data_IF_739245200704
#
_entry.id   IF_739245200704
#
_cell.length_a   1.000
_cell.length_b   1.000
_cell.length_c   1.000
_cell.angle_alpha   90.00
_cell.angle_beta   90.00
_cell.angle_gamma   90.00
#
_symmetry.space_group_name_H-M   'P 1'
#
loop_
_entity.id
_entity.type
_entity.pdbx_description
1 polymer ?
#
# COMPACT_ATOMS: atom_id res chain seq x y z
N UNK A 1 -27.64 84.07 -24.70
CA UNK A 1 -28.56 82.20 -24.82
C UNK A 1 -27.61 81.21 -25.30
N UNK A 2 -27.33 80.09 -24.79
CA UNK A 2 -27.20 79.43 -23.35
C UNK A 2 -25.89 78.13 -23.68
N UNK A 3 -24.94 78.17 -22.76
CA UNK A 3 -24.16 76.75 -22.28
C UNK A 3 -23.55 76.27 -23.30
N UNK A 4 -22.60 75.67 -23.50
CA UNK A 4 -21.87 74.54 -23.52
C UNK A 4 -22.20 73.45 -22.85
N UNK A 5 -22.82 72.48 -23.46
CA UNK A 5 -23.68 70.88 -23.13
C UNK A 5 -23.04 69.93 -23.89
N UNK A 6 -21.29 70.04 -24.01
CA UNK A 6 -20.66 68.55 -24.47
C UNK A 6 -19.42 68.81 -23.61
N UNK A 7 -19.85 67.80 -22.59
CA UNK A 7 -18.85 67.35 -21.48
C UNK A 7 -19.58 66.85 -20.63
N UNK A 8 -20.63 66.02 -20.45
CA UNK A 8 -21.37 65.61 -19.21
C UNK A 8 -22.07 64.12 -20.04
N UNK A 9 -21.02 63.53 -21.01
CA UNK A 9 -21.59 62.10 -21.25
C UNK A 9 -20.30 61.31 -21.00
N UNK A 10 -19.37 61.49 -20.18
CA UNK A 10 -18.14 60.32 -20.21
C UNK A 10 -18.25 59.70 -19.07
N UNK A 11 -19.07 59.24 -17.63
CA UNK A 11 -18.69 58.94 -16.95
C UNK A 11 -19.59 58.03 -16.45
N UNK A 12 -18.68 56.57 -15.73
CA UNK A 12 -19.59 55.65 -15.79
C UNK A 12 -19.91 54.29 -16.49
N UNK A 13 -18.87 54.09 -17.44
CA UNK A 13 -18.61 52.41 -17.82
C UNK A 13 -17.55 51.95 -16.44
N UNK A 14 -18.55 51.42 -15.60
CA UNK A 14 -17.44 50.87 -14.25
C UNK A 14 -17.57 49.65 -14.86
N UNK A 15 -15.86 49.12 -15.04
CA UNK A 15 -15.39 47.79 -15.47
C UNK A 15 -15.66 46.82 -14.01
N UNK A 16 -16.21 45.27 -14.25
CA UNK A 16 -16.13 44.65 -13.47
C UNK A 16 -14.80 43.98 -13.04
N UNK A 17 -14.20 44.17 -12.32
CA UNK A 17 -12.87 43.69 -11.40
C UNK A 17 -12.94 42.33 -11.17
N UNK A 18 -12.39 41.06 -11.73
CA UNK A 18 -12.34 39.94 -11.46
C UNK A 18 -11.10 40.35 -10.14
N UNK A 19 -11.05 39.77 -9.05
CA UNK A 19 -9.95 39.98 -8.36
C UNK A 19 -9.47 37.98 -8.25
N UNK A 20 -8.40 38.00 -8.40
CA UNK A 20 -8.01 36.58 -8.22
C UNK A 20 -6.62 36.87 -6.76
N UNK A 21 -6.68 35.70 -6.24
CA UNK A 21 -5.59 36.24 -5.50
C UNK A 21 -4.63 35.63 -5.65
N UNK A 22 -3.72 36.70 -5.55
CA UNK A 22 -2.07 36.29 -5.60
C UNK A 22 -1.26 36.62 -4.03
N UNK A 23 -0.73 35.60 -3.67
CA UNK A 23 0.13 35.53 -2.78
C UNK A 23 2.22 35.54 -2.86
N UNK A 24 2.53 36.57 -3.08
CA UNK A 24 3.75 36.67 -3.39
C UNK A 24 3.99 36.86 -4.95
N UNK A 25 3.09 37.10 -6.34
CA UNK A 25 2.43 37.29 -7.15
C UNK A 25 1.71 38.24 -7.29
N UNK A 26 2.01 39.85 -8.12
CA UNK A 26 1.41 40.18 -8.82
C UNK A 26 0.47 40.23 -10.07
N UNK A 27 0.78 39.24 -10.86
CA UNK A 27 -0.03 38.72 -11.76
C UNK A 27 -0.65 37.19 -11.68
N UNK A 28 -1.54 36.91 -10.95
CA UNK A 28 -1.70 35.19 -10.53
C UNK A 28 -2.15 34.71 -12.19
N UNK A 29 -1.75 33.30 -12.38
CA UNK A 29 -2.48 32.93 -13.56
C UNK A 29 -3.99 33.52 -13.79
N UNK A 30 -4.55 33.51 -14.87
CA UNK A 30 -5.96 33.72 -14.93
C UNK A 30 -7.01 32.92 -14.22
N UNK A 31 -6.46 31.22 -14.76
CA UNK A 31 -6.80 29.85 -14.30
C UNK A 31 -6.71 29.46 -13.09
N UNK A 32 -6.06 30.49 -11.87
CA UNK A 32 -5.96 30.28 -10.62
C UNK A 32 -7.38 31.28 -9.70
N UNK A 33 -7.60 30.92 -8.59
CA UNK A 33 -8.66 31.36 -7.52
C UNK A 33 -8.05 32.30 -6.51
N UNK A 34 -6.46 31.31 -6.39
CA UNK A 34 -5.34 31.41 -5.29
C UNK A 34 -4.38 31.13 -6.15
N UNK A 35 -3.05 31.76 -6.40
CA UNK A 35 -1.85 31.18 -6.36
C UNK A 35 -0.72 32.18 -5.34
N UNK A 36 -0.23 30.84 -4.68
CA UNK A 36 1.17 31.27 -4.06
C UNK A 36 2.08 30.63 -4.52
N UNK A 37 3.03 32.15 -4.51
CA UNK A 37 4.43 32.20 -5.09
C UNK A 37 5.67 32.70 -3.73
N UNK A 38 6.81 31.77 -3.58
CA UNK A 38 7.72 31.80 -2.88
C UNK A 38 8.93 31.19 -3.06
N UNK A 39 9.96 31.56 -2.95
CA UNK A 39 11.23 30.59 -2.73
C UNK A 39 11.94 30.40 -1.90
N UNK A 40 11.11 30.59 -0.82
CA UNK A 40 11.99 29.93 0.37
C UNK A 40 10.63 29.97 2.07
N UNK A 41 9.39 30.08 1.12
CA UNK A 41 8.29 29.61 2.41
C UNK A 41 7.58 28.54 2.40
N UNK A 42 6.82 27.95 2.54
CA UNK A 42 5.43 27.03 2.25
C UNK A 42 4.40 27.80 2.58
N UNK A 43 3.39 26.74 2.56
CA UNK A 43 1.47 26.65 2.90
C UNK A 43 1.65 25.63 4.47
N UNK A 44 1.07 26.49 5.37
CA UNK A 44 0.55 25.78 6.51
C UNK A 44 -0.91 25.45 6.10
N UNK A 45 -1.21 24.18 6.01
CA UNK A 45 -2.60 23.62 5.68
C UNK A 45 -3.23 23.38 6.90
N UNK A 46 -4.45 24.19 7.43
CA UNK A 46 -5.09 23.76 8.68
C UNK A 46 -4.97 22.76 9.17
N UNK A 47 -4.47 22.55 10.60
CA UNK A 47 -4.10 21.65 11.48
C UNK A 47 -5.04 21.26 12.54
N UNK A 48 -5.35 20.06 12.15
CA UNK A 48 -6.94 19.52 12.91
C UNK A 48 -6.97 18.26 13.25
N UNK A 49 -7.50 18.01 14.89
CA UNK A 49 -7.63 16.94 15.47
C UNK A 49 -8.82 15.99 14.97
N UNK A 50 -8.77 15.55 13.98
CA UNK A 50 -10.05 14.68 13.24
C UNK A 50 -10.15 13.53 13.94
N UNK A 51 -11.23 13.05 14.27
CA UNK A 51 -12.02 12.30 15.55
C UNK A 51 -12.25 10.52 14.96
N UNK A 52 -12.25 10.49 13.56
CA UNK A 52 -12.41 8.99 13.02
C UNK A 52 -12.44 9.45 11.30
N UNK A 53 -12.44 9.13 10.35
CA UNK A 53 -12.47 8.49 8.77
C UNK A 53 -13.95 9.34 8.61
N UNK A 54 -15.04 9.16 9.59
CA UNK A 54 -16.32 10.00 9.06
C UNK A 54 -16.72 10.87 9.62
N UNK A 55 -15.36 11.53 10.50
CA UNK A 55 -15.28 12.87 11.35
C UNK A 55 -16.09 13.88 10.44
N UNK A 56 -17.36 14.62 10.73
CA UNK A 56 -17.98 15.89 10.09
C UNK A 56 -17.90 17.28 11.45
N UNK A 57 -17.17 16.74 12.45
CA UNK A 57 -17.85 17.74 13.31
C UNK A 57 -16.58 18.83 13.73
N UNK A 58 -15.72 18.57 13.45
CA UNK A 58 -14.23 18.94 13.36
C UNK A 58 -14.01 19.99 12.83
N UNK A 59 -14.66 20.08 11.74
CA UNK A 59 -14.86 21.34 10.50
C UNK A 59 -15.99 22.17 10.51
N UNK A 60 -16.34 23.08 11.19
CA UNK A 60 -17.31 23.31 11.31
C UNK A 60 -18.27 24.16 9.94
N UNK A 61 -19.45 23.89 9.78
CA UNK A 61 -20.19 23.71 8.89
C UNK A 61 -20.42 23.48 7.96
N UNK A 62 -19.77 21.95 8.31
CA UNK A 62 -19.48 20.48 7.13
C UNK A 62 -18.91 20.23 6.59
N UNK A 63 -18.21 19.68 6.23
CA UNK A 63 -17.48 18.57 5.28
C UNK A 63 -17.99 19.21 3.85
N UNK A 64 -16.63 19.87 2.90
CA UNK A 64 -17.21 20.11 1.06
C UNK A 64 -16.15 18.79 1.01
N UNK A 65 -16.63 18.07 -0.65
CA UNK A 65 -15.73 17.57 -1.27
C UNK A 65 -14.77 18.26 -1.74
N UNK A 66 -13.11 17.65 -1.63
CA UNK A 66 -11.90 17.96 -2.06
C UNK A 66 -10.95 19.36 -0.53
N UNK A 67 -11.96 19.38 0.34
CA UNK A 67 -12.07 19.89 1.47
C UNK A 67 -10.68 19.59 2.25
N UNK A 68 -9.44 20.01 2.14
CA UNK A 68 -7.71 19.98 2.61
C UNK A 68 -7.41 20.11 4.13
N UNK A 69 -7.22 19.20 4.75
CA UNK A 69 -6.97 19.45 5.76
C UNK A 69 -4.98 18.91 6.46
N UNK A 70 -3.92 18.68 7.18
CA UNK A 70 -3.07 18.21 8.09
C UNK A 70 -4.14 17.79 9.04
N UNK A 71 -4.41 16.77 9.46
CA UNK A 71 -4.45 15.61 10.39
C UNK A 71 -3.16 15.31 11.78
N UNK A 72 -3.89 15.86 12.94
CA UNK A 72 -3.01 15.18 13.90
C UNK A 72 -3.43 14.32 14.98
N UNK A 73 -4.42 13.46 14.89
CA UNK A 73 -4.96 11.98 15.40
C UNK A 73 -3.78 11.15 14.65
N UNK A 74 -3.39 10.04 16.06
CA UNK A 74 -2.30 9.04 15.92
C UNK A 74 -4.09 7.51 16.81
N UNK A 75 -5.22 7.75 15.52
CA UNK A 75 -5.97 6.69 16.39
C UNK A 75 -7.23 6.69 15.40
N UNK A 76 -8.39 5.48 15.69
CA UNK A 76 -9.39 5.51 15.36
C UNK A 76 -9.83 5.49 13.76
N UNK A 77 -8.64 4.51 13.38
CA UNK A 77 -7.95 4.26 11.97
C UNK A 77 -7.55 5.42 11.09
N UNK A 78 -7.15 6.77 12.03
CA UNK A 78 -6.49 7.73 11.90
C UNK A 78 -4.97 7.93 11.76
N UNK A 79 -4.47 8.17 11.11
CA UNK A 79 -2.68 8.59 11.11
C UNK A 79 -2.19 9.81 10.98
N UNK A 80 -1.59 10.63 11.65
CA UNK A 80 -0.78 11.86 11.02
C UNK A 80 -0.49 12.20 9.67
N UNK A 81 -1.14 13.26 8.77
CA UNK A 81 -0.61 13.55 7.05
C UNK A 81 -1.96 14.08 6.77
N UNK A 82 -1.70 14.42 5.40
CA UNK A 82 -2.62 15.00 5.28
C UNK A 82 -3.91 14.05 4.13
N UNK A 83 -4.92 15.28 4.57
CA UNK A 83 -6.21 14.18 4.43
C UNK A 83 -6.96 15.26 2.98
N UNK A 84 -7.69 14.72 2.61
CA UNK A 84 -9.11 15.20 1.76
C UNK A 84 -10.34 14.81 2.70
N UNK A 85 -11.78 15.72 2.15
CA UNK A 85 -12.57 14.73 1.97
C UNK A 85 -13.35 14.26 1.03
N UNK A 86 -13.50 13.05 0.65
CA UNK A 86 -14.23 12.73 -0.58
C UNK A 86 -15.03 11.08 -0.05
N UNK A 87 -16.40 11.78 -0.45
CA UNK A 87 -16.87 10.08 -0.43
C UNK A 87 -17.95 10.13 1.40
N UNK A 88 -17.81 10.96 1.41
CA UNK A 88 -18.29 10.80 2.98
C UNK A 88 -17.25 10.75 4.49
N UNK A 89 -16.00 10.70 3.83
CA UNK A 89 -14.75 10.31 4.60
C UNK A 89 -13.49 11.31 4.46
N UNK A 90 -12.49 10.94 5.43
CA UNK A 90 -11.42 11.55 5.32
C UNK A 90 -10.32 10.68 4.56
N UNK A 91 -9.73 11.03 3.44
CA UNK A 91 -8.89 10.15 2.54
C UNK A 91 -7.65 10.44 2.92
N UNK A 92 -6.64 9.61 3.15
CA UNK A 92 -5.14 9.93 3.44
C UNK A 92 -4.31 10.08 2.32
N UNK A 93 -3.35 11.45 2.06
CA UNK A 93 -2.44 11.08 1.32
C UNK A 93 -1.17 9.87 1.45
N UNK A 94 -1.20 9.04 0.39
CA UNK A 94 0.12 8.01 0.78
C UNK A 94 1.10 8.43 0.05
N UNK A 95 2.29 8.30 0.93
CA UNK A 95 3.57 8.55 0.37
C UNK A 95 4.09 6.77 0.13
N UNK A 96 5.44 6.57 -0.83
CA UNK A 96 6.39 5.21 -1.10
C UNK A 96 6.77 5.03 -0.08
N UNK A 97 6.78 5.48 1.15
CA UNK A 97 6.89 4.81 2.34
C UNK A 97 6.02 4.09 2.89
N UNK A 98 4.89 4.84 3.06
CA UNK A 98 3.34 4.01 3.24
C UNK A 98 3.00 2.99 2.62
N UNK A 99 3.55 2.93 1.21
CA UNK A 99 3.06 1.88 0.44
C UNK A 99 4.12 0.24 -0.14
N UNK A 100 5.08 0.75 1.19
CA UNK A 100 6.50 -0.49 1.14
C UNK A 100 6.09 -1.77 1.48
N UNK A 101 4.69 -1.99 1.98
CA UNK A 101 4.00 -2.85 2.70
C UNK A 101 3.22 -3.77 1.36
N UNK A 102 3.24 -3.23 0.40
CA UNK A 102 2.50 -4.05 -1.06
C UNK A 102 3.51 -3.91 -2.06
N UNK A 103 4.90 -3.88 -1.96
CA UNK A 103 5.77 -4.45 -2.91
C UNK A 103 5.60 -5.66 -3.21
N UNK A 104 4.97 -6.29 -4.31
CA UNK A 104 5.22 -7.47 -4.76
C UNK A 104 6.37 -7.95 -5.41
N UNK A 105 7.86 -8.05 -4.51
CA UNK A 105 8.54 -8.31 -4.60
C UNK A 105 9.20 -9.99 -5.58
N UNK A 106 10.16 -9.62 -6.26
CA UNK A 106 10.58 -11.10 -7.10
C UNK A 106 11.77 -11.96 -6.11
N UNK A 107 11.51 -13.52 -6.65
CA UNK A 107 12.36 -14.30 -5.23
C UNK A 107 13.72 -13.75 -6.31
N UNK A 108 14.90 -13.58 -5.56
CA UNK A 108 16.16 -13.22 -5.78
C UNK A 108 16.79 -14.37 -6.12
N UNK A 109 17.12 -15.17 -4.20
CA UNK A 109 17.77 -16.17 -4.23
C UNK A 109 16.92 -17.58 -3.53
N UNK A 110 17.13 -18.45 -4.17
CA UNK A 110 16.96 -20.15 -3.23
C UNK A 110 18.35 -20.17 -2.48
N UNK A 111 18.00 -20.78 -0.97
CA UNK A 111 19.18 -21.22 -0.68
C UNK A 111 18.37 -22.32 0.80
N UNK A 112 19.09 -23.55 0.49
CA UNK A 112 19.04 -24.72 1.52
C UNK A 112 20.09 -24.74 2.79
N UNK A 113 19.82 -24.22 4.24
CA UNK A 113 20.46 -24.13 4.99
C UNK A 113 19.56 -24.84 6.03
N UNK A 114 20.16 -25.58 6.99
CA UNK A 114 19.97 -26.15 8.56
C UNK A 114 18.09 -26.76 7.96
N UNK A 115 17.83 -27.58 6.90
CA UNK A 115 16.57 -28.40 6.81
C UNK A 115 15.17 -27.46 6.86
N UNK A 116 16.23 -26.35 6.12
CA UNK A 116 14.80 -24.81 5.89
C UNK A 116 15.31 -24.42 3.80
N UNK A 117 13.98 -24.38 3.36
CA UNK A 117 14.37 -23.83 1.89
C UNK A 117 13.84 -22.08 2.72
N UNK A 118 15.44 -21.84 2.33
CA UNK A 118 14.73 -20.16 2.70
C UNK A 118 14.86 -19.29 1.15
N UNK A 119 13.82 -18.48 0.98
CA UNK A 119 13.26 -17.53 -0.05
C UNK A 119 13.88 -16.02 0.38
N UNK A 120 14.81 -15.65 -0.80
CA UNK A 120 15.06 -14.22 -0.20
C UNK A 120 14.52 -13.40 -1.85
N UNK A 121 14.03 -12.52 -1.40
CA UNK A 121 13.52 -11.41 -2.72
C UNK A 121 14.40 -10.53 -2.89
N UNK A 122 13.76 -9.63 -3.74
CA UNK A 122 14.77 -8.52 -4.32
C UNK A 122 15.03 -7.59 -3.52
N UNK A 123 14.22 -7.36 -2.20
CA UNK A 123 14.46 -6.65 -0.85
C UNK A 123 15.42 -7.41 0.06
N UNK A 124 15.66 -8.20 0.52
CA UNK A 124 16.37 -9.25 0.83
C UNK A 124 15.81 -10.04 2.25
N UNK A 125 14.17 -9.61 2.03
CA UNK A 125 12.99 -10.22 2.88
C UNK A 125 13.26 -11.63 2.88
N UNK A 126 13.03 -12.47 4.23
CA UNK A 126 13.00 -14.07 4.21
C UNK A 126 12.37 -14.97 4.54
N UNK A 127 11.58 -15.90 3.12
CA UNK A 127 10.23 -16.59 3.75
C UNK A 127 11.11 -18.06 4.15
N UNK A 128 10.86 -18.76 5.11
CA UNK A 128 11.07 -19.73 5.66
C UNK A 128 10.29 -21.35 5.30
N UNK A 129 10.13 -22.10 4.55
CA UNK A 129 9.89 -23.28 4.49
C UNK A 129 10.46 -24.92 5.38
N UNK A 130 9.76 -25.14 5.61
CA UNK A 130 10.31 -26.39 6.03
C UNK A 130 10.04 -27.84 5.47
N UNK A 131 12.06 -27.94 5.21
CA UNK A 131 11.81 -29.09 3.97
C UNK A 131 11.81 -30.39 4.89
N UNK A 132 11.77 -30.79 6.03
CA UNK A 132 11.70 -32.16 7.09
C UNK A 132 10.38 -32.74 6.42
N UNK A 133 9.06 -31.97 6.09
CA UNK A 133 8.03 -33.07 5.62
C UNK A 133 8.41 -33.18 4.16
N UNK A 134 9.10 -32.92 3.53
CA UNK A 134 9.70 -33.14 1.81
C UNK A 134 10.26 -34.04 2.03
N UNK A 135 10.79 -35.09 3.32
CA UNK A 135 11.71 -36.10 2.91
C UNK A 135 11.22 -37.43 2.69
N UNK A 136 11.25 -38.32 1.65
CA UNK A 136 10.70 -39.01 0.69
C UNK A 136 11.73 -40.36 2.00
N UNK A 137 11.92 -40.96 2.66
CA UNK A 137 12.36 -42.12 3.18
C UNK A 137 12.22 -43.26 2.50
N UNK A 138 13.17 -43.79 1.32
CA UNK A 138 13.03 -44.49 1.10
C UNK A 138 13.97 -45.62 1.07
N UNK A 139 14.55 -46.22 2.28
CA UNK A 139 15.58 -47.54 2.52
C UNK A 139 14.92 -48.60 2.36
N UNK A 140 15.74 -49.33 1.64
CA UNK A 140 15.05 -50.87 1.63
C UNK A 140 16.17 -51.49 2.04
N UNK A 141 15.36 -52.38 3.51
CA UNK A 141 16.28 -53.33 4.00
C UNK A 141 16.25 -54.35 3.65
N UNK A 142 16.98 -55.35 3.54
CA UNK A 142 17.51 -56.28 3.23
C UNK A 142 16.76 -57.64 4.75
N UNK A 143 16.22 -58.57 5.08
CA UNK A 143 16.27 -59.16 6.02
C UNK A 143 17.50 -60.17 5.97
N UNK A 144 18.26 -59.82 7.46
CA UNK A 144 19.34 -60.34 8.14
C UNK A 144 19.26 -61.86 7.70
N UNK A 145 17.84 -62.67 7.95
CA UNK A 145 18.21 -64.21 7.94
C UNK A 145 18.34 -64.75 6.59
N UNK A 146 18.42 -63.79 5.40
CA UNK A 146 18.43 -64.05 3.88
C UNK A 146 17.61 -64.87 3.29
N UNK A 147 16.06 -64.59 3.88
CA UNK A 147 14.98 -65.19 3.27
C UNK A 147 14.32 -64.40 1.77
N UNK A 148 14.62 -63.39 1.12
CA UNK A 148 14.63 -62.69 0.42
C UNK A 148 13.04 -61.73 0.30
N UNK A 149 13.52 -61.63 1.94
CA UNK A 149 12.20 -60.41 2.46
C UNK A 149 13.21 -58.74 2.31
N UNK A 150 12.39 -57.93 1.77
CA UNK A 150 12.98 -56.84 2.02
C UNK A 150 11.90 -55.64 2.84
N UNK A 151 12.09 -54.89 3.75
CA UNK A 151 11.05 -54.30 4.53
C UNK A 151 11.54 -52.57 3.62
N UNK A 152 10.67 -51.57 3.69
CA UNK A 152 10.67 -50.34 3.83
C UNK A 152 9.47 -49.88 4.43
N UNK A 153 9.47 -48.13 4.73
CA UNK A 153 8.76 -47.59 5.47
C UNK A 153 8.02 -46.95 4.08
N UNK A 154 7.07 -46.74 3.75
CA UNK A 154 6.08 -46.21 3.21
C UNK A 154 6.04 -44.65 3.62
N UNK A 155 5.31 -43.59 2.59
CA UNK A 155 4.90 -42.33 2.75
C UNK A 155 3.74 -41.89 3.63
N UNK A 156 3.42 -42.79 4.43
CA UNK A 156 2.49 -42.96 5.75
C UNK A 156 2.83 -43.05 6.76
N UNK A 157 4.55 -43.63 6.68
CA UNK A 157 5.30 -44.08 7.76
C UNK A 157 4.48 -45.65 7.98
N UNK A 158 4.09 -46.61 7.20
CA UNK A 158 3.85 -47.94 7.21
C UNK A 158 4.95 -48.36 6.66
N UNK A 159 4.90 -49.37 7.62
CA UNK A 159 5.95 -50.96 6.83
C UNK A 159 5.18 -51.70 6.18
N UNK A 160 6.31 -51.87 5.06
CA UNK A 160 5.81 -52.36 3.93
C UNK A 160 6.81 -53.90 3.39
N UNK A 161 6.27 -55.15 3.30
CA UNK A 161 7.43 -56.24 3.14
C UNK A 161 6.76 -56.75 1.75
N UNK A 162 8.36 -56.89 1.06
CA UNK A 162 8.49 -57.57 -0.09
C UNK A 162 8.82 -58.71 -0.02
N UNK A 163 8.10 -59.53 -0.44
CA UNK A 163 8.93 -61.37 -0.56
C UNK A 163 8.82 -61.85 -1.48
N UNK A 164 10.14 -61.96 -2.25
CA UNK A 164 10.74 -62.36 -3.90
C UNK A 164 10.58 -63.39 -3.99
N UNK A 165 10.64 -64.19 -2.94
CA UNK A 165 10.63 -66.14 -2.63
C UNK A 165 9.01 -66.13 -2.55
N UNK A 166 8.45 -65.93 -2.41
CA UNK A 166 6.87 -66.48 -2.27
C UNK A 166 6.37 -65.67 -3.19
N UNK A 167 6.54 -64.35 -4.00
CA UNK A 167 6.09 -64.11 -5.11
C UNK A 167 6.71 -64.71 -6.30
N UNK A 168 7.53 -65.45 -6.15
CA UNK A 168 7.98 -66.37 -7.71
C UNK A 168 7.28 -67.63 -7.56
N UNK A 169 7.26 -68.49 -5.68
CA UNK A 169 6.61 -69.66 -6.05
C UNK A 169 5.13 -69.43 -6.53
N UNK A 170 4.32 -68.38 -5.67
CA UNK A 170 3.11 -68.32 -6.46
C UNK A 170 2.52 -68.38 -7.54
N UNK A 171 3.82 -67.75 -8.69
CA UNK A 171 3.85 -67.30 -9.82
C UNK A 171 4.23 -69.06 -10.97
N UNK A 172 4.09 -69.67 -10.08
CA UNK A 172 4.78 -71.05 -10.91
C UNK A 172 3.69 -72.01 -10.72
#
# INVERSE_FOLDING_TARGET
MKKKWILFGAFCTGTISYAQVGIGTATPNPSSQLEITSDKRGVLIPRVELKSITDNGTITNGNVESLLVYNLTDSGGLQPGYYFWKGNNWNRFLTELDVKEWSNTKNKKFVVENDLLKLYDENDDVIFIDIQSLNIVTTLIKDASGNGKYTYKNEAGTEVVIDVQADVINNF
#
